data_IF_406070000115
#
_entry.id   IF_406070000115
#
_cell.length_a   1.000
_cell.length_b   1.000
_cell.length_c   1.000
_cell.angle_alpha   90.00
_cell.angle_beta   90.00
_cell.angle_gamma   90.00
#
_symmetry.space_group_name_H-M   'P 1'
#
loop_
_entity.id
_entity.type
_entity.pdbx_description
1 polymer ?
#
# COMPACT_ATOMS: atom_id res chain seq x y z
N UNK A 1 6.41 5.53 15.92
CA UNK A 1 5.40 5.89 14.86
C UNK A 1 5.14 7.22 14.75
N UNK A 2 5.58 8.73 15.09
CA UNK A 2 5.69 9.57 14.39
C UNK A 2 6.24 10.16 13.50
N UNK A 3 7.48 9.45 12.64
CA UNK A 3 8.27 9.92 11.62
C UNK A 3 7.29 9.75 10.45
N UNK A 4 6.46 8.51 9.70
CA UNK A 4 6.38 8.43 9.08
C UNK A 4 5.27 9.43 8.30
N UNK A 5 4.74 10.58 9.51
CA UNK A 5 3.63 11.67 8.92
C UNK A 5 4.45 13.09 8.23
N UNK A 6 5.89 12.80 8.88
CA UNK A 6 5.97 14.42 7.83
C UNK A 6 6.91 14.13 6.80
N UNK A 7 7.38 13.53 5.86
CA UNK A 7 7.83 13.22 4.61
C UNK A 7 7.41 13.80 2.99
N UNK A 8 6.21 13.80 3.30
CA UNK A 8 5.13 14.54 2.10
C UNK A 8 3.81 14.19 2.28
N UNK A 9 2.94 15.32 2.08
CA UNK A 9 1.78 15.31 2.20
C UNK A 9 0.73 14.76 3.05
N UNK A 10 0.37 14.95 3.98
CA UNK A 10 -0.57 14.80 4.91
C UNK A 10 -1.92 14.22 4.84
N UNK A 11 -2.02 12.98 3.82
CA UNK A 11 -2.88 12.14 3.13
C UNK A 11 -2.98 10.81 3.80
N UNK A 12 -3.96 10.16 4.05
CA UNK A 12 -4.22 8.59 4.39
C UNK A 12 -3.55 8.09 2.94
N UNK A 13 -3.75 8.70 1.60
CA UNK A 13 -2.89 7.72 0.39
C UNK A 13 -1.37 7.99 0.29
N UNK A 14 -0.72 9.02 0.95
CA UNK A 14 0.51 9.03 1.50
C UNK A 14 0.79 8.30 2.66
N UNK A 15 0.31 7.79 3.60
CA UNK A 15 0.19 7.21 4.46
C UNK A 15 0.46 5.89 3.73
N UNK A 16 -0.44 5.52 3.27
CA UNK A 16 -0.82 4.14 2.70
C UNK A 16 0.54 3.51 1.93
N UNK A 17 0.94 4.75 1.17
CA UNK A 17 2.41 4.07 0.22
C UNK A 17 2.88 4.45 0.67
N UNK A 18 3.75 4.84 1.89
CA UNK A 18 4.50 4.38 2.97
C UNK A 18 4.70 3.31 3.70
N UNK A 19 3.40 3.03 3.81
CA UNK A 19 3.64 1.14 4.88
C UNK A 19 3.93 0.23 3.63
N UNK A 20 3.20 1.00 2.52
CA UNK A 20 3.31 -0.54 1.19
C UNK A 20 5.12 -0.47 0.95
N UNK A 21 5.85 0.70 0.78
CA UNK A 21 6.91 0.71 0.34
C UNK A 21 8.07 -0.03 1.61
N UNK A 22 7.80 0.31 2.97
CA UNK A 22 8.39 -0.11 4.41
C UNK A 22 8.23 -1.82 4.16
N UNK A 23 6.50 -2.17 4.23
CA UNK A 23 6.69 -3.45 3.97
C UNK A 23 6.49 -4.55 3.28
N UNK A 24 6.88 -3.87 2.09
CA UNK A 24 6.83 -5.23 0.72
C UNK A 24 8.03 -4.54 -0.01
N UNK A 25 8.87 -5.03 -0.18
CA UNK A 25 9.48 -5.27 -1.61
C UNK A 25 9.34 -5.13 -3.05
N UNK A 26 9.88 -4.60 -3.63
CA UNK A 26 9.22 -4.75 -5.14
C UNK A 26 8.79 -5.98 -6.08
N UNK A 27 9.72 -6.56 -5.45
CA UNK A 27 9.96 -7.97 -6.07
C UNK A 27 8.52 -8.99 -5.47
N UNK A 28 7.77 -8.85 -4.24
CA UNK A 28 7.42 -9.32 -3.37
C UNK A 28 5.72 -8.66 -4.48
N UNK A 29 5.70 -7.15 -4.61
CA UNK A 29 4.80 -6.59 -4.85
C UNK A 29 4.60 -7.12 -6.24
N UNK A 30 5.47 -7.50 -7.13
CA UNK A 30 5.23 -8.02 -8.42
C UNK A 30 4.44 -9.27 -8.68
N UNK A 31 4.38 -10.12 -8.12
CA UNK A 31 3.74 -11.76 -7.81
C UNK A 31 2.68 -10.82 -7.26
N UNK A 32 2.15 -10.16 -6.84
CA UNK A 32 0.82 -9.35 -6.16
C UNK A 32 -0.25 -8.90 -7.09
N UNK A 33 -1.11 -9.08 -7.39
CA UNK A 33 -2.11 -8.43 -7.94
C UNK A 33 -3.82 -8.07 -6.63
N UNK A 34 -4.27 -6.95 -7.40
CA UNK A 34 -5.24 -6.67 -6.20
C UNK A 34 -6.41 -7.72 -5.93
N UNK A 35 -7.18 -8.25 -6.97
CA UNK A 35 -8.58 -9.62 -7.26
C UNK A 35 -7.61 -10.47 -6.95
N UNK A 36 -6.09 -10.86 -8.05
CA UNK A 36 -5.40 -11.88 -8.10
C UNK A 36 -6.25 -13.28 -8.73
N UNK A 37 -5.70 -12.48 -10.31
CA UNK A 37 -6.01 -13.46 -11.58
C UNK A 37 -5.19 -14.48 -11.59
N UNK A 38 -3.95 -14.09 -11.93
CA UNK A 38 -2.84 -14.86 -12.31
C UNK A 38 -1.43 -14.68 -11.59
N UNK A 39 -2.01 -14.09 -9.76
CA UNK A 39 -1.06 -13.68 -8.84
C UNK A 39 -2.12 -13.80 -7.91
N UNK A 40 -1.00 -13.34 -6.74
CA UNK A 40 -1.37 -13.52 -5.33
C UNK A 40 -3.08 -12.41 -5.46
N UNK A 41 -3.46 -12.84 -4.77
CA UNK A 41 -4.59 -11.77 -4.65
C UNK A 41 -4.47 -11.13 -3.34
N UNK A 42 -3.83 -9.55 -3.22
CA UNK A 42 -3.51 -9.06 -2.26
C UNK A 42 -4.89 -8.55 -1.36
N UNK A 43 -5.66 -8.06 -2.24
CA UNK A 43 -7.03 -7.48 -0.77
C UNK A 43 -7.25 -8.85 0.17
N UNK A 44 -7.08 -10.20 -0.08
CA UNK A 44 -7.67 -10.83 0.86
C UNK A 44 -6.56 -11.16 1.51
N UNK A 45 -5.17 -10.63 1.99
CA UNK A 45 -4.34 -11.07 2.33
C UNK A 45 -4.20 -10.02 4.07
N UNK A 46 -3.37 -11.12 4.79
CA UNK A 46 -3.59 -10.16 6.23
C UNK A 46 -2.43 -9.24 6.12
N UNK A 47 -1.54 -8.85 5.10
CA UNK A 47 -0.80 -8.01 5.00
C UNK A 47 -1.71 -6.57 4.97
N UNK A 48 -2.45 -6.55 3.77
CA UNK A 48 -3.42 -5.64 4.22
C UNK A 48 -4.33 -5.44 5.00
N UNK A 49 -4.34 -6.17 6.10
CA UNK A 49 -5.56 -6.03 6.81
C UNK A 49 -4.43 -5.63 7.86
N UNK A 50 -3.41 -5.36 7.82
CA UNK A 50 -2.65 -4.87 8.74
C UNK A 50 -2.68 -3.40 8.26
N UNK A 51 -2.15 -3.35 7.03
CA UNK A 51 -1.98 -1.67 6.44
C UNK A 51 -4.00 -0.71 6.36
N UNK A 52 -4.55 -1.83 6.30
CA UNK A 52 -6.02 -1.03 6.92
C UNK A 52 -6.12 -0.75 8.06
N UNK A 53 -6.07 -1.32 9.27
CA UNK A 53 -5.54 -0.69 10.53
C UNK A 53 -4.96 0.05 11.26
N UNK A 54 -3.25 -0.11 10.46
CA UNK A 54 -2.30 1.33 10.44
C UNK A 54 -2.80 2.61 10.01
N UNK A 55 -3.59 2.65 8.89
CA UNK A 55 -3.99 3.28 8.35
C UNK A 55 -4.82 4.25 9.53
N UNK A 56 -5.89 3.63 9.08
CA UNK A 56 -7.35 3.64 10.67
C UNK A 56 -7.13 4.30 12.01
N UNK A 57 -5.87 3.65 12.28
CA UNK A 57 -5.10 4.00 13.58
C UNK A 57 -4.40 5.64 13.39
N UNK A 58 -4.09 5.78 12.56
CA UNK A 58 -3.43 7.14 12.25
C UNK A 58 -4.23 8.07 11.76
N UNK A 59 -5.44 7.77 10.59
CA UNK A 59 -6.45 9.12 10.42
C UNK A 59 -7.94 8.25 10.85
N UNK A 60 -8.13 8.21 12.71
CA UNK A 60 -8.98 7.91 12.91
C UNK A 60 -10.52 8.67 12.38
N UNK A 61 -11.32 7.79 11.43
CA UNK A 61 -11.99 8.87 10.95
C UNK A 61 -13.96 7.49 10.82
N UNK A 62 -14.65 8.55 11.35
CA UNK A 62 -15.93 7.81 11.36
C UNK A 62 -17.00 6.86 10.72
N UNK A 63 -16.54 6.87 9.20
CA UNK A 63 -16.79 6.05 8.13
C UNK A 63 -16.02 6.30 5.97
N UNK A 64 -15.93 4.83 5.83
CA UNK A 64 -15.96 4.97 4.33
C UNK A 64 -14.27 5.28 3.99
N UNK A 65 -13.39 5.29 4.76
CA UNK A 65 -11.91 5.87 4.15
C UNK A 65 -11.42 4.30 3.43
N UNK A 66 -12.13 3.18 3.38
CA UNK A 66 -11.04 2.28 3.37
C UNK A 66 -11.12 2.40 1.44
N UNK A 67 -11.45 3.12 0.34
CA UNK A 67 -11.20 2.92 -0.97
C UNK A 67 -10.15 4.33 -0.72
N UNK A 68 -9.95 5.11 0.02
CA UNK A 68 -8.71 5.73 0.06
C UNK A 68 -7.68 5.36 0.37
N UNK A 69 -7.47 4.38 0.83
CA UNK A 69 -6.02 3.06 1.50
C UNK A 69 -5.99 2.00 0.72
N UNK A 70 -7.43 1.60 -0.40
CA UNK A 70 -7.24 0.45 -0.99
C UNK A 70 -7.00 0.80 -2.62
N UNK A 71 -6.91 2.42 -2.78
CA UNK A 71 -6.62 2.36 -4.00
C UNK A 71 -5.18 2.66 -4.02
N UNK A 72 -4.83 3.67 -3.28
CA UNK A 72 -3.18 3.77 -3.13
C UNK A 72 -2.22 2.34 -2.92
N UNK A 73 -2.71 1.36 -2.90
CA UNK A 73 -2.33 -0.04 -2.35
C UNK A 73 -2.77 -0.60 -3.84
N UNK A 74 -3.62 -0.59 -4.62
CA UNK A 74 -3.96 -1.18 -5.81
C UNK A 74 -2.84 -0.35 -6.93
N UNK A 75 -2.50 0.95 -6.97
CA UNK A 75 -1.65 1.75 -7.57
C UNK A 75 -0.36 1.10 -7.46
N UNK A 76 -0.22 1.24 -6.33
CA UNK A 76 1.44 0.84 -5.86
C UNK A 76 1.47 -0.31 -6.40
N UNK A 77 0.64 -1.65 -6.50
CA UNK A 77 1.22 -2.88 -6.58
C UNK A 77 0.96 -3.26 -8.43
N UNK A 78 0.23 -2.17 -8.57
CA UNK A 78 0.01 -1.96 -10.47
C UNK A 78 1.95 -1.79 -10.89
N UNK A 79 2.57 -0.37 -10.11
CA UNK A 79 3.29 -0.31 -10.35
C UNK A 79 4.62 -0.75 -10.00
N UNK A 80 4.76 -2.00 -9.40
CA UNK A 80 5.61 -2.90 -9.10
C UNK A 80 6.74 -3.05 -10.41
N UNK A 81 6.48 -3.47 -11.69
CA UNK A 81 7.32 -4.13 -12.30
C UNK A 81 8.23 -3.02 -13.16
N UNK A 82 7.66 -1.63 -12.93
CA UNK A 82 7.54 -0.26 -13.25
C UNK A 82 9.29 0.15 -12.40
N UNK A 83 8.85 -0.24 -11.22
CA UNK A 83 9.72 0.38 -9.91
C UNK A 83 10.97 -0.84 -10.35
N UNK A 84 11.09 -2.50 -10.39
CA UNK A 84 12.03 -3.27 -10.54
C UNK A 84 12.55 -2.82 -11.62
N UNK A 85 12.48 -2.30 -12.63
CA UNK A 85 13.24 -1.93 -14.25
C UNK A 85 13.91 -0.80 -13.65
N UNK A 86 13.29 -0.12 -13.09
CA UNK A 86 14.76 1.27 -12.83
C UNK A 86 15.63 1.06 -11.57
N UNK A 87 15.26 0.13 -10.70
CA UNK A 87 16.31 -0.02 -9.83
C UNK A 87 17.13 -1.32 -10.83
N UNK A 88 17.10 -1.79 -11.42
CA UNK A 88 18.19 -2.21 -12.47
C UNK A 88 19.35 -1.80 -13.27
N UNK A 89 19.04 -0.18 -13.49
CA UNK A 89 19.66 0.91 -14.11
C UNK A 89 20.55 1.78 -12.73
#
# INVERSE_FOLDING_TARGET
IKRLAAIEGSSIACLTKRIMKYLLKDEVCALCSWKGKDKIPFEKTKTMDIIYQAAKTSFPTDGENDLLIANPAKNWLKMARCRLKRQKH
#
